data_IF_593774466863
#
_entry.id   IF_593774466863
#
_cell.length_a   1.000
_cell.length_b   1.000
_cell.length_c   1.000
_cell.angle_alpha   90.00
_cell.angle_beta   90.00
_cell.angle_gamma   90.00
#
_symmetry.space_group_name_H-M   'P 1'
#
loop_
_entity.id
_entity.type
_entity.pdbx_description
1 polymer ?
#
# COMPACT_ATOMS: atom_id res chain seq x y z
N UNK A 1 -6.07 16.01 -33.31
CA UNK A 1 -5.81 15.25 -32.89
C UNK A 1 -5.24 14.98 -31.38
N UNK A 2 -5.18 15.13 -30.29
CA UNK A 2 -4.48 14.75 -29.07
C UNK A 2 -4.71 13.53 -29.27
N UNK A 3 -3.11 13.18 -28.73
CA UNK A 3 -3.21 11.40 -28.18
C UNK A 3 -3.95 11.15 -27.38
N UNK A 4 -4.72 10.03 -27.15
CA UNK A 4 -5.61 9.53 -26.17
C UNK A 4 -4.48 9.41 -24.79
N UNK A 5 -5.15 10.47 -23.95
CA UNK A 5 -4.16 10.61 -22.56
C UNK A 5 -3.86 8.76 -22.32
N UNK A 6 -1.86 8.65 -21.86
CA UNK A 6 -1.56 7.73 -21.62
C UNK A 6 -2.13 7.61 -19.83
N UNK A 7 -3.59 6.66 -19.81
CA UNK A 7 -4.51 6.50 -18.70
C UNK A 7 -3.43 5.33 -18.14
N UNK A 8 -2.35 6.00 -17.36
CA UNK A 8 -1.51 4.95 -16.63
C UNK A 8 -2.16 4.03 -16.10
N UNK A 9 -1.87 2.46 -16.35
CA UNK A 9 -2.24 1.50 -16.20
C UNK A 9 -2.28 1.14 -14.66
N UNK A 10 -3.12 1.37 -13.94
CA UNK A 10 -2.84 1.71 -12.56
C UNK A 10 -3.00 -0.23 -12.29
N UNK A 11 -2.34 -0.74 -11.66
CA UNK A 11 -2.03 -2.57 -11.65
C UNK A 11 -2.00 -2.83 -10.29
N UNK A 12 -2.48 -3.60 -9.62
CA UNK A 12 -2.60 -4.13 -8.40
C UNK A 12 -2.28 -5.77 -8.30
N UNK A 13 -1.60 -5.80 -7.79
CA UNK A 13 -0.22 -7.16 -7.11
C UNK A 13 -1.03 -8.11 -5.91
N UNK A 14 -2.05 -8.80 -6.28
CA UNK A 14 -2.57 -10.26 -5.42
C UNK A 14 -1.90 -11.06 -4.57
N UNK A 15 -2.18 -11.09 -3.40
CA UNK A 15 -1.51 -12.46 -2.53
C UNK A 15 -2.54 -13.27 -2.01
N UNK A 16 -2.52 -14.42 -2.23
CA UNK A 16 -4.11 -14.70 -1.16
C UNK A 16 -3.55 -15.73 -0.45
N UNK A 17 -3.64 -15.55 1.08
CA UNK A 17 -3.66 -16.37 2.38
C UNK A 17 -4.57 -17.11 2.85
N UNK A 18 -4.28 -18.70 3.35
CA UNK A 18 -5.29 -19.55 4.11
C UNK A 18 -5.14 -20.46 5.08
N UNK A 19 -6.04 -20.98 5.37
CA UNK A 19 -5.23 -22.23 6.67
C UNK A 19 -6.69 -23.03 5.96
N UNK A 20 -5.80 -24.55 6.04
CA UNK A 20 -6.44 -25.50 6.07
C UNK A 20 -6.76 -26.31 4.61
N UNK A 21 -5.56 -26.15 3.07
CA UNK A 21 -5.54 -26.45 1.94
C UNK A 21 -3.97 -26.51 1.97
N UNK A 22 -3.69 -27.86 1.94
CA UNK A 22 -1.92 -27.91 2.12
C UNK A 22 -1.67 -27.59 0.31
N UNK A 23 -1.09 -26.69 0.69
CA UNK A 23 0.03 -26.05 -0.99
C UNK A 23 1.28 -27.07 -0.51
N UNK A 24 2.37 -27.27 0.16
CA UNK A 24 3.13 -27.89 0.69
C UNK A 24 2.76 -28.85 1.37
N UNK A 25 3.87 -30.30 1.41
CA UNK A 25 3.85 -31.55 2.33
C UNK A 25 3.65 -31.38 3.56
N UNK A 26 4.32 -30.12 4.29
CA UNK A 26 4.56 -30.70 5.68
C UNK A 26 3.97 -29.40 6.49
N UNK A 27 3.03 -28.96 6.11
CA UNK A 27 2.45 -28.02 7.19
C UNK A 27 0.65 -27.73 6.45
N UNK A 28 -0.66 -27.60 7.48
CA UNK A 28 -1.51 -26.97 7.68
C UNK A 28 -1.72 -25.45 8.33
N UNK A 29 -0.73 -24.58 8.28
CA UNK A 29 -0.61 -23.54 8.81
C UNK A 29 -1.25 -22.73 8.21
N UNK A 30 -1.48 -21.56 8.32
CA UNK A 30 -2.08 -20.10 7.37
C UNK A 30 -0.59 -19.96 6.50
N UNK A 31 -0.81 -20.35 5.32
CA UNK A 31 -0.04 -20.07 4.04
C UNK A 31 -0.12 -19.13 2.94
N UNK A 32 0.51 -18.25 1.74
CA UNK A 32 0.15 -18.14 1.24
C UNK A 32 -0.08 -19.23 0.27
N UNK A 33 -1.38 -18.77 -0.59
CA UNK A 33 -2.06 -19.65 -2.12
C UNK A 33 -1.15 -18.51 -3.33
N UNK A 34 0.19 -19.10 -3.54
CA UNK A 34 0.76 -18.14 -4.52
C UNK A 34 0.64 -19.02 -5.67
N UNK A 35 0.77 -18.92 -7.16
CA UNK A 35 1.48 -19.74 -8.27
C UNK A 35 3.20 -19.66 -8.07
N UNK A 36 3.23 -20.39 -8.83
CA UNK A 36 4.76 -21.29 -8.55
C UNK A 36 5.68 -20.16 -9.73
N UNK A 37 5.24 -18.82 -10.33
CA UNK A 37 5.70 -18.29 -11.48
C UNK A 37 6.24 -16.87 -11.21
N UNK A 38 6.37 -16.65 -10.14
CA UNK A 38 6.74 -14.73 -9.56
C UNK A 38 7.23 -14.84 -8.31
N UNK A 39 8.76 -14.81 -8.14
CA UNK A 39 9.80 -14.75 -7.64
C UNK A 39 10.37 -13.54 -6.74
N UNK A 40 9.84 -11.99 -7.30
CA UNK A 40 9.75 -11.10 -6.56
C UNK A 40 9.07 -10.46 -5.78
N UNK A 41 8.99 -10.81 -4.44
CA UNK A 41 7.99 -10.28 -3.86
C UNK A 41 8.59 -8.85 -3.43
N UNK A 42 7.31 -7.76 -3.18
CA UNK A 42 7.55 -6.82 -3.18
C UNK A 42 7.75 -6.01 -1.81
N UNK A 43 8.41 -4.70 -1.14
CA UNK A 43 8.62 -4.30 0.40
C UNK A 43 7.49 -4.84 1.12
N UNK A 44 6.12 -4.40 1.10
CA UNK A 44 5.46 -4.82 2.11
C UNK A 44 4.77 -6.18 1.71
N UNK A 45 4.64 -6.74 0.89
CA UNK A 45 4.13 -8.37 1.03
C UNK A 45 5.02 -8.99 1.60
N UNK A 46 6.86 -8.61 1.73
CA UNK A 46 7.73 -9.20 2.49
C UNK A 46 7.72 -9.32 3.65
N UNK A 47 7.32 -8.10 4.37
CA UNK A 47 6.39 -7.46 5.57
C UNK A 47 5.63 -8.44 6.35
N UNK A 48 4.64 -8.89 5.43
CA UNK A 48 2.99 -9.29 5.95
C UNK A 48 3.49 -10.56 6.24
N UNK A 49 4.56 -11.31 4.85
CA UNK A 49 5.30 -12.43 4.99
C UNK A 49 5.97 -13.02 6.60
N UNK A 50 6.45 -11.96 7.43
CA UNK A 50 7.07 -12.45 8.43
C UNK A 50 6.23 -12.43 9.44
N UNK A 51 5.33 -12.11 9.48
CA UNK A 51 3.73 -12.08 10.98
C UNK A 51 3.84 -13.32 11.46
N UNK A 52 3.28 -13.47 12.75
CA UNK A 52 3.48 -14.10 13.92
C UNK A 52 1.77 -14.51 13.56
N UNK A 53 1.38 -15.11 12.31
CA UNK A 53 0.31 -15.36 11.84
C UNK A 53 -0.78 -15.61 13.19
N UNK A 54 -0.45 -16.33 13.85
CA UNK A 54 -0.96 -17.17 14.76
C UNK A 54 -2.00 -16.36 15.99
N UNK A 55 -1.33 -15.44 16.21
CA UNK A 55 -1.35 -14.24 16.96
C UNK A 55 -2.49 -13.64 16.72
N UNK A 56 -2.10 -13.14 15.28
CA UNK A 56 -3.11 -12.23 14.54
C UNK A 56 -4.34 -12.58 14.10
N UNK A 57 -4.41 -14.19 13.87
CA UNK A 57 -5.78 -14.97 13.07
C UNK A 57 -6.79 -14.77 14.49
N UNK A 58 -6.18 -14.94 15.66
CA UNK A 58 -7.24 -15.07 17.06
C UNK A 58 -8.07 -14.37 17.34
N UNK A 59 -7.62 -13.01 17.30
CA UNK A 59 -8.90 -12.22 17.53
C UNK A 59 -9.84 -12.06 16.15
N UNK A 60 -9.31 -12.07 15.15
CA UNK A 60 -9.96 -11.91 13.68
C UNK A 60 -11.26 -13.40 13.14
N UNK A 61 -10.56 -14.24 13.96
CA UNK A 61 -11.31 -15.45 14.20
C UNK A 61 -12.42 -15.90 14.94
N UNK A 62 -12.99 -14.70 16.05
CA UNK A 62 -13.80 -14.37 16.53
C UNK A 62 -15.16 -13.48 16.13
N UNK A 63 -14.48 -12.74 15.38
CA UNK A 63 -15.28 -11.87 14.33
C UNK A 63 -16.49 -12.78 13.53
N UNK A 64 -17.54 -11.61 13.81
CA UNK A 64 -18.94 -12.50 12.89
C UNK A 64 -18.48 -11.62 11.57
N UNK A 65 -19.17 -12.25 10.40
CA UNK A 65 -19.23 -12.05 9.32
C UNK A 65 -19.04 -10.62 8.61
N UNK A 66 -20.23 -9.98 9.25
CA UNK A 66 -20.66 -8.52 8.65
C UNK A 66 -19.45 -7.57 10.04
N UNK A 67 -19.11 -8.14 10.78
CA UNK A 67 -18.14 -7.12 11.64
C UNK A 67 -16.46 -7.30 10.90
N UNK A 68 -16.01 -8.46 10.06
CA UNK A 68 -15.37 -8.93 9.63
C UNK A 68 -14.98 -8.06 8.18
N UNK A 69 -16.26 -8.06 7.54
CA UNK A 69 -16.86 -7.41 6.43
C UNK A 69 -16.43 -5.87 6.22
N UNK A 70 -16.75 -5.10 7.72
CA UNK A 70 -16.49 -3.85 8.21
C UNK A 70 -14.90 -3.32 8.69
N UNK A 71 -13.90 -4.46 9.15
CA UNK A 71 -12.70 -4.35 9.32
C UNK A 71 -12.33 -3.57 8.03
N UNK A 72 -10.74 -3.14 8.35
CA UNK A 72 -10.03 -1.78 7.05
C UNK A 72 -8.34 -1.85 7.73
N UNK A 73 -7.97 -1.77 6.40
CA UNK A 73 -6.12 -2.01 7.15
C UNK A 73 -5.70 -2.19 6.13
N UNK A 74 -4.86 -0.65 5.41
CA UNK A 74 -4.02 -0.36 4.56
C UNK A 74 -2.58 0.15 5.52
N UNK A 75 -1.60 -0.53 4.88
CA UNK A 75 -0.17 -0.47 4.95
C UNK A 75 0.49 0.24 3.96
N UNK A 76 1.07 1.70 4.11
CA UNK A 76 2.43 2.43 3.64
C UNK A 76 3.84 2.05 3.79
N UNK A 77 4.22 2.08 2.43
CA UNK A 77 5.67 2.94 2.22
C UNK A 77 5.85 3.89 1.36
N UNK A 78 7.14 4.42 1.38
CA UNK A 78 7.56 5.37 0.53
C UNK A 78 6.93 5.19 -1.05
N UNK A 79 6.79 3.89 -1.52
CA UNK A 79 6.57 3.64 -3.19
C UNK A 79 5.57 2.99 -3.26
N UNK A 80 4.57 2.25 -2.33
CA UNK A 80 3.87 1.46 -2.30
C UNK A 80 2.78 1.30 -1.29
N UNK A 81 1.48 1.18 -1.92
CA UNK A 81 0.24 1.16 -0.69
C UNK A 81 -0.08 -0.42 -0.68
N UNK A 82 -0.45 -0.95 0.34
CA UNK A 82 -1.23 -2.82 0.48
C UNK A 82 -2.70 -1.96 1.07
N UNK A 83 -3.72 -2.66 0.65
CA UNK A 83 -5.01 -2.82 1.06
C UNK A 83 -4.85 -4.20 1.77
N UNK A 84 -5.62 -4.76 2.63
CA UNK A 84 -5.62 -5.98 3.36
C UNK A 84 -7.17 -6.47 3.68
N UNK A 85 -7.78 -7.48 3.18
CA UNK A 85 -9.46 -8.00 3.70
C UNK A 85 -9.71 -9.41 3.71
N UNK A 86 -10.55 -9.61 4.86
CA UNK A 86 -10.44 -11.03 5.52
C UNK A 86 -12.05 -11.56 5.15
N UNK A 87 -11.90 -12.47 4.97
CA UNK A 87 -13.47 -13.30 4.85
C UNK A 87 -13.21 -14.91 5.47
N UNK A 88 -14.17 -15.04 5.91
CA UNK A 88 -14.49 -16.53 6.52
C UNK A 88 -14.89 -17.67 5.37
N UNK A 89 -14.21 -18.44 5.61
CA UNK A 89 -14.40 -19.93 4.60
C UNK A 89 -14.39 -21.30 5.37
N UNK A 90 -13.93 -21.94 4.68
CA UNK A 90 -14.09 -23.66 5.34
C UNK A 90 -12.84 -23.93 5.08
N UNK A 91 -12.32 -25.03 5.60
CA UNK A 91 -11.26 -25.94 5.29
C UNK A 91 -11.44 -27.56 4.37
N UNK A 92 -10.64 -28.00 4.23
CA UNK A 92 -11.21 -29.49 3.65
C UNK A 92 -12.04 -30.10 4.41
N UNK A 93 -12.17 -29.65 5.66
CA UNK A 93 -13.16 -30.82 6.55
C UNK A 93 -13.64 -29.67 6.73
N UNK A 94 -14.98 -28.72 6.43
CA UNK A 94 -15.49 -28.17 6.56
C UNK A 94 -15.65 -27.30 8.19
N UNK A 95 -14.66 -27.23 8.43
CA UNK A 95 -14.10 -26.17 10.12
C UNK A 95 -13.96 -24.89 9.53
N UNK A 96 -14.09 -23.91 10.41
CA UNK A 96 -14.03 -22.53 9.94
C UNK A 96 -12.95 -21.71 10.04
N UNK A 97 -12.62 -21.81 9.08
CA UNK A 97 -11.38 -21.16 8.10
C UNK A 97 -11.57 -19.43 8.41
N UNK A 98 -10.44 -19.36 8.01
CA UNK A 98 -10.11 -17.56 6.94
C UNK A 98 -9.38 -17.45 5.96
N UNK A 99 -9.93 -16.77 4.97
CA UNK A 99 -8.76 -16.00 4.04
C UNK A 99 -8.35 -14.97 4.08
N UNK A 100 -7.19 -14.57 3.57
CA UNK A 100 -7.00 -12.51 3.69
C UNK A 100 -6.76 -13.05 2.36
N UNK A 101 -6.72 -11.92 1.53
CA UNK A 101 -6.60 -10.90 0.21
C UNK A 101 -5.56 -9.74 0.76
N UNK A 102 -4.69 -9.55 0.21
CA UNK A 102 -3.69 -8.58 0.28
C UNK A 102 -3.63 -7.91 -1.57
N UNK A 103 -4.01 -6.88 -1.59
CA UNK A 103 -3.67 -6.01 -3.21
C UNK A 103 -2.76 -4.86 -3.06
N UNK A 104 -1.20 -4.77 -3.59
CA UNK A 104 -0.53 -3.73 -3.38
C UNK A 104 -0.23 -3.33 -4.80
N UNK A 105 0.02 -1.71 -4.62
CA UNK A 105 0.09 -0.99 -6.19
C UNK A 105 1.75 0.18 -5.65
N UNK A 106 1.95 -0.04 -6.12
CA UNK A 106 3.15 1.13 -6.23
C UNK A 106 2.39 3.07 -6.11
N UNK A 107 2.98 3.72 -5.66
CA UNK A 107 2.27 4.82 -5.35
C UNK A 107 3.57 5.91 -5.44
N UNK A 108 3.03 6.93 -6.12
CA UNK A 108 3.66 8.67 -6.11
C UNK A 108 3.13 9.58 -5.35
N UNK A 109 3.58 9.88 -3.85
CA UNK A 109 2.98 10.68 -2.89
C UNK A 109 2.48 12.04 -3.81
N UNK A 110 3.14 12.49 -4.53
CA UNK A 110 2.78 13.86 -5.47
C UNK A 110 1.63 13.40 -6.46
N UNK A 111 1.30 12.33 -6.75
CA UNK A 111 0.09 12.57 -7.53
C UNK A 111 -1.35 12.79 -6.71
N UNK A 112 -2.38 12.99 -7.84
CA UNK A 112 -3.56 13.59 -6.84
C UNK A 112 -4.70 12.41 -6.98
N UNK A 113 -4.31 11.66 -7.30
CA UNK A 113 -5.30 10.30 -7.59
C UNK A 113 -4.84 9.22 -6.74
N UNK A 114 -3.95 9.68 -5.60
CA UNK A 114 -3.64 8.54 -4.77
C UNK A 114 -5.05 8.15 -3.87
N UNK A 115 -5.90 8.62 -3.13
CA UNK A 115 -6.83 8.43 -2.98
C UNK A 115 -7.89 7.65 -3.62
N UNK A 116 -8.14 7.99 -4.60
CA UNK A 116 -8.92 6.89 -5.97
C UNK A 116 -8.38 5.58 -5.53
N UNK A 117 -6.61 5.41 -6.10
CA UNK A 117 -6.14 4.10 -6.34
C UNK A 117 -6.26 3.43 -5.16
N UNK A 118 -6.10 4.40 -3.73
CA UNK A 118 -6.24 3.25 -2.29
C UNK A 118 -7.84 2.70 -2.35
N UNK A 119 -8.27 3.97 -2.71
CA UNK A 119 -10.00 3.44 -2.53
C UNK A 119 -10.70 2.04 -3.48
N UNK A 120 -9.87 1.86 -4.90
CA UNK A 120 -10.12 1.07 -5.57
C UNK A 120 -9.65 -0.11 -5.13
N UNK A 121 -7.79 0.19 -4.90
CA UNK A 121 -7.26 -1.38 -3.93
C UNK A 121 -8.26 -2.05 -2.81
N UNK A 122 -8.66 -0.87 -1.79
CA UNK A 122 -9.39 -1.30 -0.85
C UNK A 122 -10.94 -1.88 -1.50
N UNK A 123 -11.40 -1.65 -2.43
CA UNK A 123 -12.48 -2.48 -2.92
C UNK A 123 -12.37 -3.35 -3.52
N UNK A 124 -11.18 -3.77 -4.19
CA UNK A 124 -11.24 -4.91 -5.01
C UNK A 124 -10.39 -6.08 -4.25
N UNK A 125 -9.90 -5.60 -2.93
CA UNK A 125 -9.43 -6.88 -1.81
C UNK A 125 -11.05 -7.28 -0.93
N UNK A 126 -12.20 -6.30 -1.13
CA UNK A 126 -13.08 -6.43 0.01
C UNK A 126 -13.69 -7.31 -1.30
N UNK A 127 -13.62 -7.28 -2.14
CA UNK A 127 -14.58 -7.85 -3.49
C UNK A 127 -13.74 -9.37 -3.66
N UNK A 128 -12.64 -9.51 -3.93
CA UNK A 128 -11.75 -11.01 -4.18
C UNK A 128 -11.97 -11.53 -2.77
N UNK A 129 -11.74 -11.18 -1.58
CA UNK A 129 -12.21 -11.65 -0.28
C UNK A 129 -13.93 -12.54 0.06
N UNK A 130 -14.77 -11.75 -0.65
CA UNK A 130 -15.58 -12.29 -0.60
C UNK A 130 -16.08 -13.15 -1.98
N UNK A 131 -15.47 -12.85 -2.28
CA UNK A 131 -15.64 -14.08 -4.15
C UNK A 131 -15.09 -15.11 -3.77
N UNK A 132 -13.49 -15.23 -3.25
CA UNK A 132 -13.09 -16.40 -3.01
C UNK A 132 -13.13 -16.84 -1.60
N UNK A 133 -13.83 -15.93 -0.98
CA UNK A 133 -14.06 -16.44 0.57
C UNK A 133 -15.45 -17.41 0.50
N UNK A 134 -16.42 -17.04 -0.66
CA UNK A 134 -17.29 -17.91 -0.88
C UNK A 134 -17.01 -19.90 -1.92
N UNK A 135 -16.32 -18.98 -2.81
CA UNK A 135 -15.17 -20.13 -3.68
C UNK A 135 -14.98 -21.07 -2.76
N UNK A 136 -14.30 -21.18 -1.66
CA UNK A 136 -13.79 -21.98 -0.53
C UNK A 136 -14.35 -22.64 0.57
N UNK A 137 -15.74 -21.96 0.80
CA UNK A 137 -17.00 -22.83 1.41
C UNK A 137 -17.29 -23.90 0.62
N UNK A 138 -17.26 -23.39 -0.78
CA UNK A 138 -18.55 -24.68 -1.29
C UNK A 138 -17.95 -25.80 -2.04
N UNK A 139 -16.66 -25.43 -2.29
CA UNK A 139 -15.50 -26.37 -3.08
C UNK A 139 -14.52 -27.16 -2.48
N UNK A 140 -14.29 -27.95 -1.08
CA UNK A 140 -12.98 -27.74 -0.86
C UNK A 140 -12.11 -29.13 -1.89
N UNK A 141 -12.81 -29.88 -2.22
CA UNK A 141 -11.86 -31.13 -3.05
C UNK A 141 -11.15 -30.75 -4.47
N UNK A 142 -12.12 -29.60 -5.75
CA UNK A 142 -11.48 -28.78 -6.45
C UNK A 142 -10.61 -28.00 -6.18
N UNK A 143 -10.32 -26.84 -5.20
CA UNK A 143 -9.65 -26.09 -4.34
C UNK A 143 -8.12 -26.62 -4.30
N UNK A 144 -8.13 -28.16 -3.74
CA UNK A 144 -6.94 -28.96 -3.34
C UNK A 144 -6.60 -28.99 -4.73
N UNK A 145 -7.04 -29.03 -5.75
CA UNK A 145 -6.19 -29.90 -6.90
C UNK A 145 -5.92 -28.52 -7.66
N UNK A 146 -6.69 -27.44 -7.90
CA UNK A 146 -5.99 -26.04 -8.52
C UNK A 146 -4.84 -25.95 -7.47
N UNK A 147 -4.50 -25.75 -6.01
CA UNK A 147 -3.55 -25.38 -5.36
C UNK A 147 -2.11 -25.89 -5.43
N UNK A 148 -2.29 -27.82 -5.89
CA UNK A 148 -1.36 -28.48 -6.52
C UNK A 148 -0.65 -28.20 -7.10
N UNK A 149 -1.96 -27.93 -8.33
CA UNK A 149 -1.32 -27.89 -10.07
C UNK A 149 -0.52 -26.26 -10.10
N UNK A 150 -1.00 -25.40 -9.24
CA UNK A 150 -0.74 -24.00 -8.98
C UNK A 150 -1.41 -23.32 -10.49
N UNK A 151 -2.36 -23.75 -10.66
CA UNK A 151 -3.54 -23.13 -11.35
C UNK A 151 -5.01 -21.90 -10.17
N UNK A 152 -4.44 -22.00 -9.32
CA UNK A 152 -5.70 -21.04 -8.30
C UNK A 152 -5.63 -19.87 -8.50
N UNK A 153 -4.68 -18.82 -9.08
CA UNK A 153 -4.18 -17.53 -9.43
C UNK A 153 -3.13 -17.54 -10.50
N UNK A 154 -3.91 -17.60 -11.80
CA UNK A 154 -2.94 -17.71 -12.54
C UNK A 154 -2.13 -16.29 -13.01
N UNK A 155 -2.46 -14.87 -12.57
CA UNK A 155 -2.14 -13.94 -12.83
C UNK A 155 -2.59 -13.53 -11.69
N UNK A 156 -1.15 -12.68 -10.75
CA UNK A 156 -1.12 -12.24 -9.62
C UNK A 156 -1.84 -10.48 -9.88
N UNK A 157 -1.13 -9.70 -11.36
CA UNK A 157 -1.75 -8.80 -11.64
C UNK A 157 -3.11 -8.74 -12.28
N UNK A 158 -3.95 -7.24 -11.30
CA UNK A 158 -5.18 -7.09 -11.83
C UNK A 158 -4.82 -5.87 -12.12
N UNK A 159 -5.75 -5.15 -12.83
CA UNK A 159 -6.38 -4.08 -13.00
C UNK A 159 -7.19 -3.18 -12.22
N UNK A 160 -6.83 -1.90 -12.05
CA UNK A 160 -7.80 -0.74 -11.19
C UNK A 160 -8.63 -0.25 -11.85
N UNK A 161 -8.66 -0.32 -13.38
CA UNK A 161 -9.85 0.65 -13.87
C UNK A 161 -11.15 0.53 -14.08
N UNK A 162 -11.51 -0.82 -13.87
CA UNK A 162 -12.81 -1.28 -13.42
C UNK A 162 -13.46 -1.53 -12.20
N UNK A 163 -12.44 -1.17 -11.20
CA UNK A 163 -13.05 -1.20 -9.78
C UNK A 163 -13.61 0.00 -9.42
N UNK A 164 -14.90 -0.11 -8.33
CA UNK A 164 -15.37 1.05 -8.31
C UNK A 164 -15.22 1.27 -6.69
N UNK A 165 -14.97 2.32 -6.52
CA UNK A 165 -14.36 3.42 -5.08
C UNK A 165 -15.14 2.61 -3.71
N UNK A 166 -14.07 2.35 -2.99
CA UNK A 166 -15.04 1.55 -2.04
C UNK A 166 -15.57 2.81 -1.09
N UNK A 167 -16.55 3.35 -1.02
CA UNK A 167 -17.44 4.61 -0.46
C UNK A 167 -17.50 3.79 0.96
N UNK A 168 -16.88 3.53 1.54
CA UNK A 168 -16.93 3.25 3.32
C UNK A 168 -16.16 3.99 3.76
N UNK A 169 -14.99 4.18 3.48
CA UNK A 169 -14.13 5.23 4.25
C UNK A 169 -13.20 6.33 3.14
N UNK A 170 -13.29 7.29 3.27
CA UNK A 170 -13.13 8.56 2.24
C UNK A 170 -11.09 8.53 2.43
N UNK A 171 -10.87 7.66 1.83
CA UNK A 171 -9.89 7.19 1.78
C UNK A 171 -8.27 8.46 1.00
N UNK A 172 -9.42 9.14 0.21
CA UNK A 172 -8.42 10.44 -0.36
C UNK A 172 -8.21 11.36 0.77
N UNK A 173 -9.39 11.57 1.88
CA UNK A 173 -9.04 12.55 3.40
C UNK A 173 -8.19 12.12 4.15
N UNK A 174 -8.22 10.40 4.05
CA UNK A 174 -6.92 9.98 5.46
C UNK A 174 -5.74 9.63 4.86
N UNK A 175 -5.50 10.05 3.45
CA UNK A 175 -4.07 9.85 2.41
C UNK A 175 -3.35 11.13 2.61
N UNK A 176 -4.44 12.00 2.32
CA UNK A 176 -4.14 13.78 2.54
C UNK A 176 -3.79 13.85 3.89
N UNK A 177 -4.46 13.53 4.43
CA UNK A 177 -4.09 13.74 5.83
C UNK A 177 -2.37 13.03 6.00
N UNK A 178 -2.22 11.62 5.97
CA UNK A 178 -1.13 10.95 6.04
C UNK A 178 0.24 11.30 5.17
N UNK A 179 -0.02 12.22 4.30
CA UNK A 179 1.02 13.23 3.46
C UNK A 179 1.73 14.37 4.55
N UNK A 180 0.80 15.07 5.49
CA UNK A 180 1.64 15.43 6.15
C UNK A 180 1.98 15.34 7.56
N UNK A 181 2.12 13.76 7.76
CA UNK A 181 2.61 13.54 8.89
C UNK A 181 4.50 12.91 8.24
N UNK A 182 5.37 12.39 9.13
CA UNK A 182 6.12 11.73 9.31
C UNK A 182 6.18 10.25 10.14
N UNK A 183 6.28 8.89 9.64
CA UNK A 183 6.16 7.82 10.48
C UNK A 183 4.86 7.18 10.50
N UNK A 184 4.22 7.54 9.72
CA UNK A 184 2.75 6.85 9.51
C UNK A 184 3.23 5.35 8.81
N UNK A 185 2.97 4.18 8.83
CA UNK A 185 3.29 2.83 8.20
C UNK A 185 1.71 2.40 8.17
N UNK A 186 0.84 2.97 8.44
CA UNK A 186 -0.51 1.84 8.07
C UNK A 186 -1.44 2.80 8.83
N UNK A 187 -2.74 2.32 8.30
CA UNK A 187 -4.39 3.04 8.47
C UNK A 187 -5.23 1.53 8.99
N UNK A 188 -5.50 1.50 10.16
CA UNK A 188 -6.53 0.77 9.99
C UNK A 188 -7.42 0.47 11.48
N UNK A 189 -8.66 -0.23 11.17
CA UNK A 189 -9.50 -0.59 12.31
C UNK A 189 -8.81 -1.16 13.74
N UNK A 190 -9.66 -1.18 14.61
CA UNK A 190 -8.71 -1.73 15.68
C UNK A 190 -8.18 -3.02 15.80
N UNK A 191 -9.01 -3.52 15.12
CA UNK A 191 -9.29 -5.25 15.45
C UNK A 191 -7.88 -5.93 14.04
N UNK A 192 -6.92 -4.90 13.14
CA UNK A 192 -6.14 -5.20 12.43
C UNK A 192 -4.89 -3.93 12.81
N UNK A 193 -4.71 -3.58 13.34
CA UNK A 193 -3.23 -3.11 13.83
C UNK A 193 -2.42 -3.53 13.69
N UNK A 194 -2.61 -5.08 14.47
CA UNK A 194 -1.50 -6.22 14.42
C UNK A 194 -0.75 -6.78 13.30
N UNK A 195 -1.22 -6.11 11.93
CA UNK A 195 -1.04 -6.20 10.85
C UNK A 195 0.62 -4.57 10.91
N UNK A 196 0.45 -4.23 11.29
CA UNK A 196 1.48 -2.99 11.53
C UNK A 196 1.32 -1.91 11.14
N UNK A 197 -0.11 -1.60 11.21
CA UNK A 197 -0.53 -0.12 11.20
C UNK A 197 -0.57 0.55 12.44
N UNK A 198 0.17 2.05 12.34
CA UNK A 198 0.26 2.56 13.89
C UNK A 198 -1.04 3.76 13.86
N UNK A 199 -2.06 4.02 12.62
CA UNK A 199 -2.76 4.99 12.66
C UNK A 199 -4.23 4.18 13.31
N UNK A 200 -5.07 4.65 14.40
CA UNK A 200 -6.13 3.80 14.22
C UNK A 200 -7.42 4.68 13.36
N UNK A 201 -8.13 3.99 12.60
CA UNK A 201 -9.35 4.48 11.83
C UNK A 201 -10.33 4.05 13.00
N UNK A 202 -11.00 5.03 13.77
CA UNK A 202 -11.56 5.54 14.45
C UNK A 202 -12.01 6.30 15.43
N UNK A 203 -12.52 6.29 16.84
CA UNK A 203 -12.40 7.46 17.52
C UNK A 203 -11.19 7.50 18.27
N UNK A 204 -10.81 8.23 19.02
CA UNK A 204 -9.46 8.58 20.49
C UNK A 204 -9.61 7.90 21.66
N UNK A 205 -11.02 6.93 21.97
CA UNK A 205 -11.34 5.91 23.08
C UNK A 205 -10.65 5.04 22.65
N UNK A 206 -11.06 4.21 21.23
CA UNK A 206 -10.41 3.09 20.44
C UNK A 206 -8.74 3.16 20.35
N UNK A 207 -8.01 4.21 20.39
CA UNK A 207 -6.83 4.47 19.76
C UNK A 207 -6.18 4.48 21.14
N UNK A 208 -6.88 4.91 22.40
CA UNK A 208 -5.73 5.06 23.73
C UNK A 208 -6.27 3.61 24.20
N UNK A 209 -7.30 2.70 24.05
CA UNK A 209 -7.37 1.21 24.56
C UNK A 209 -6.67 0.34 23.59
N UNK A 210 -6.51 0.87 22.37
CA UNK A 210 -5.40 -0.11 21.43
C UNK A 210 -3.89 0.16 21.56
N UNK A 211 -3.32 1.09 22.15
CA UNK A 211 -2.15 1.64 22.85
C UNK A 211 -1.66 0.57 23.90
N UNK A 212 -2.84 -0.42 24.40
CA UNK A 212 -2.06 -1.15 25.60
C UNK A 212 -1.74 -2.68 24.95
N UNK A 213 -2.05 -2.76 23.60
CA UNK A 213 -1.61 -3.58 22.95
C UNK A 213 -0.55 -3.64 22.06
N UNK A 214 -0.63 -2.56 21.14
CA UNK A 214 -0.37 -2.48 20.05
C UNK A 214 0.57 -0.69 20.20
N UNK A 215 1.66 -0.93 19.12
CA UNK A 215 2.18 0.46 19.24
C UNK A 215 1.37 1.46 17.92
N UNK A 216 0.66 2.13 18.68
CA UNK A 216 -0.61 3.19 18.04
C UNK A 216 0.13 4.49 18.23
N UNK A 217 0.37 5.27 17.68
CA UNK A 217 1.03 6.62 17.42
C UNK A 217 -0.36 7.50 17.34
N UNK A 218 -1.53 7.23 16.80
CA UNK A 218 -2.16 8.36 16.17
C UNK A 218 -3.77 7.79 15.90
N UNK A 219 -4.59 8.65 16.01
CA UNK A 219 -5.72 8.22 15.53
C UNK A 219 -6.75 8.77 14.17
N UNK A 220 -6.96 8.66 12.90
CA UNK A 220 -7.77 9.20 12.05
C UNK A 220 -9.37 9.58 13.08
N UNK A 221 -9.71 10.94 12.93
CA UNK A 221 -10.64 11.23 13.56
C UNK A 221 -11.74 11.57 12.25
N UNK A 222 -12.97 10.77 12.09
CA UNK A 222 -13.50 10.81 10.66
C UNK A 222 -14.31 11.67 11.00
N UNK A 223 -14.93 12.36 11.78
CA UNK A 223 -15.68 13.63 12.01
C UNK A 223 -15.02 14.54 11.03
N UNK A 224 -13.26 15.71 11.78
CA UNK A 224 -12.88 16.24 11.51
C UNK A 224 -12.11 15.98 10.46
N UNK A 225 -12.19 14.66 9.76
CA UNK A 225 -10.80 14.32 8.58
C UNK A 225 -9.83 14.69 8.99
N UNK A 226 -9.27 14.38 9.95
CA UNK A 226 -7.72 15.11 10.53
C UNK A 226 -6.92 14.12 11.52
N UNK A 227 -5.64 13.95 10.97
CA UNK A 227 -4.92 12.42 12.09
C UNK A 227 -4.54 13.38 13.77
N UNK A 228 -4.55 13.14 14.25
CA UNK A 228 -4.43 13.22 15.93
C UNK A 228 -3.27 12.39 16.04
N UNK A 229 -2.50 12.76 16.70
CA UNK A 229 -1.02 12.31 17.18
C UNK A 229 -1.64 12.00 19.45
N UNK A 230 -0.82 10.97 19.52
CA UNK A 230 -1.06 10.39 20.47
C UNK A 230 0.47 9.99 21.20
N UNK A 231 1.39 9.62 20.55
CA UNK A 231 2.66 9.76 20.44
C UNK A 231 3.65 10.89 20.12
N UNK A 232 5.17 10.91 20.58
CA UNK A 232 5.85 11.67 19.85
C UNK A 232 6.53 11.19 18.72
N UNK A 233 6.15 10.03 18.28
CA UNK A 233 6.70 9.33 17.01
C UNK A 233 5.89 9.99 15.74
N UNK A 234 4.98 10.84 15.72
CA UNK A 234 4.32 11.34 15.08
C UNK A 234 4.92 12.85 14.93
N UNK A 235 5.79 13.02 13.83
CA UNK A 235 5.88 14.75 13.05
C UNK A 235 5.45 15.15 12.13
N UNK A 236 5.30 16.51 11.79
CA UNK A 236 4.54 17.11 10.91
C UNK A 236 5.68 17.23 9.89
N UNK A 237 5.23 17.17 8.75
CA UNK A 237 6.25 17.66 7.77
C UNK A 237 6.56 19.07 7.61
N UNK A 238 7.70 19.90 7.90
CA UNK A 238 7.72 21.44 7.68
C UNK A 238 7.43 21.44 7.04
N UNK A 239 6.17 22.78 7.07
CA UNK A 239 5.46 23.36 5.90
C UNK A 239 6.26 23.96 5.32
N UNK A 240 6.52 24.03 4.12
CA UNK A 240 7.24 25.18 3.32
C UNK A 240 7.33 26.69 3.79
N UNK A 241 8.02 27.86 4.01
CA UNK A 241 7.61 28.98 4.45
C UNK A 241 6.66 29.67 3.07
N UNK A 242 6.67 29.20 2.41
CA UNK A 242 5.80 30.08 1.22
C UNK A 242 4.50 29.97 1.63
N UNK A 243 4.11 28.61 2.22
CA UNK A 243 2.28 28.67 2.94
C UNK A 243 2.11 29.30 3.82
N UNK A 244 3.11 30.50 4.62
CA UNK A 244 2.54 30.39 6.38
C UNK A 244 2.21 32.06 5.88
N UNK A 245 2.04 32.51 5.05
CA UNK A 245 1.49 34.16 4.69
C UNK A 245 0.19 33.99 4.62
N UNK A 246 -0.57 33.81 4.72
CA UNK A 246 -1.95 34.88 4.52
C UNK A 246 -3.34 35.33 5.72
N UNK A 247 -2.97 36.05 6.49
CA UNK A 247 -3.98 37.26 6.82
C UNK A 247 -3.96 38.32 5.93
N UNK A 248 -5.08 38.08 5.61
CA UNK A 248 -6.17 39.04 5.01
C UNK A 248 -5.49 40.77 5.57
N UNK A 249 -4.65 41.69 4.39
CA UNK A 249 -4.66 43.24 4.79
C UNK A 249 -4.27 44.37 3.77
N UNK A 250 -5.02 44.39 2.75
CA UNK A 250 -4.73 45.80 1.63
C UNK A 250 -3.36 45.95 2.01
N UNK A 251 -2.46 45.78 1.43
CA UNK A 251 -1.22 46.55 1.32
C UNK A 251 -0.68 46.71 -0.29
N UNK A 252 -0.62 47.67 -0.41
CA UNK A 252 0.01 47.55 -2.07
C UNK A 252 1.59 46.71 -2.25
N UNK A 253 1.86 46.03 -2.59
CA UNK A 253 3.29 45.06 -2.47
C UNK A 253 4.67 46.08 -3.14
N UNK A 254 5.53 46.41 -2.12
CA UNK A 254 6.63 46.91 -2.85
C UNK A 254 7.14 46.52 -3.64
N UNK A 255 7.95 47.10 -4.83
CA UNK A 255 8.45 46.73 -6.22
C UNK A 255 10.01 45.11 -5.90
N UNK A 256 9.60 44.43 -6.31
CA UNK A 256 10.42 43.16 -5.80
C UNK A 256 11.76 43.29 -6.41
N UNK A 257 12.95 42.94 -4.96
CA UNK A 257 14.07 43.40 -5.70
C UNK A 257 14.27 42.28 -7.14
N UNK A 258 15.19 43.08 -8.00
CA UNK A 258 15.79 42.09 -9.54
C UNK A 258 16.71 40.96 -8.41
N UNK A 259 15.74 39.77 -8.58
CA UNK A 259 16.93 38.12 -8.19
C UNK A 259 17.64 38.26 -9.33
N UNK A 260 18.63 38.55 -8.81
CA UNK A 260 19.38 38.14 -10.03
C UNK A 260 20.12 36.50 -10.07
N UNK A 261 19.57 36.00 -11.73
CA UNK A 261 19.02 34.99 -11.68
C UNK A 261 20.10 34.24 -12.60
N UNK A 262 21.52 34.93 -12.84
CA UNK A 262 22.61 34.75 -13.52
C UNK A 262 23.39 33.66 -13.00
N UNK A 263 23.20 33.64 -11.14
CA UNK A 263 24.18 32.63 -10.96
C UNK A 263 22.96 31.36 -10.91
N UNK A 264 22.16 31.05 -10.59
CA UNK A 264 21.13 29.80 -11.34
C UNK A 264 21.20 29.31 -12.53
N UNK A 265 21.62 30.40 -13.28
CA UNK A 265 21.78 30.04 -15.36
C UNK A 265 23.36 29.72 -14.79
N UNK A 266 23.90 29.47 -14.77
CA UNK A 266 25.55 29.50 -14.35
C UNK A 266 25.90 28.55 -14.11
N UNK A 267 25.16 28.41 -12.33
CA UNK A 267 24.95 26.25 -12.10
C UNK A 267 24.31 25.01 -12.71
N UNK A 268 23.32 25.82 -13.63
CA UNK A 268 22.33 24.87 -14.75
C UNK A 268 23.20 24.13 -15.88
N UNK A 269 24.16 25.36 -16.38
CA UNK A 269 24.91 24.96 -17.25
C UNK A 269 26.07 24.34 -16.98
N UNK A 270 26.78 24.58 -15.58
CA UNK A 270 27.74 23.61 -15.11
C UNK A 270 26.91 22.05 -15.05
N UNK A 271 26.26 21.65 -14.35
CA UNK A 271 25.29 20.94 -14.02
C UNK A 271 25.10 20.02 -15.72
N UNK A 272 25.00 20.44 -16.93
CA UNK A 272 24.87 20.17 -18.42
C UNK A 272 26.07 19.57 -18.65
N UNK A 273 27.23 20.50 -18.88
CA UNK A 273 28.67 19.85 -18.56
C UNK A 273 29.04 19.05 -17.94
N UNK A 274 28.35 18.88 -16.70
CA UNK A 274 28.95 17.43 -16.15
C UNK A 274 27.98 16.23 -16.50
N UNK A 275 26.53 16.59 -17.02
CA UNK A 275 25.92 15.10 -17.59
C UNK A 275 26.60 15.09 -18.60
N UNK A 276 27.18 15.85 -19.52
CA UNK A 276 28.05 15.31 -20.86
C UNK A 276 29.21 14.47 -20.45
N UNK A 277 30.21 14.67 -20.05
CA UNK A 277 30.86 14.88 -19.55
C UNK A 277 30.99 12.70 -18.75
N UNK A 278 29.78 12.80 -18.13
CA UNK A 278 29.74 11.46 -17.23
C UNK A 278 29.32 10.68 -18.30
N UNK A 279 28.36 11.14 -19.52
CA UNK A 279 27.75 10.60 -20.50
C UNK A 279 28.93 9.81 -21.71
N UNK A 280 30.37 10.56 -21.71
CA UNK A 280 31.34 10.68 -22.48
C UNK A 280 32.21 9.03 -21.90
N UNK A 281 32.34 9.61 -20.73
CA UNK A 281 33.20 8.57 -19.62
C UNK A 281 32.70 7.11 -20.21
N UNK A 282 30.71 7.20 -19.90
CA UNK A 282 30.24 5.87 -20.18
C UNK A 282 30.02 5.36 -21.19
N UNK A 283 30.04 6.02 -22.61
CA UNK A 283 30.23 5.70 -24.10
C UNK A 283 32.01 4.75 -23.72
N UNK A 284 32.94 5.84 -23.35
CA UNK A 284 34.11 5.00 -23.60
C UNK A 284 34.03 3.53 -22.44
N UNK A 285 33.57 3.68 -21.56
CA UNK A 285 33.67 2.37 -20.82
C UNK A 285 32.82 1.12 -21.67
N UNK A 286 31.51 1.69 -22.41
CA UNK A 286 30.95 0.77 -22.91
C UNK A 286 32.14 -0.03 -24.18
N UNK A 287 32.77 0.92 -24.60
CA UNK A 287 33.33 0.48 -26.14
C UNK A 287 35.13 -0.29 -25.45
N UNK A 288 35.73 -0.04 -24.30
CA UNK A 288 36.23 -0.76 -23.60
C UNK A 288 35.78 -2.10 -23.45
N UNK A 289 34.75 -2.30 -22.84
CA UNK A 289 34.35 -3.68 -22.85
C UNK A 289 33.83 -4.65 -24.17
N UNK A 290 33.25 -3.83 -25.04
CA UNK A 290 33.05 -4.56 -26.22
C UNK A 290 34.71 -4.92 -27.01
N UNK A 291 35.77 -3.81 -27.15
CA UNK A 291 36.95 -4.08 -27.47
C UNK A 291 36.91 -5.55 -26.62
N UNK A 292 37.24 -5.59 -24.95
CA UNK A 292 37.64 -6.56 -24.42
C UNK A 292 36.98 -8.30 -24.45
N UNK A 293 35.63 -7.90 -25.35
CA UNK A 293 35.04 -9.31 -25.55
C UNK A 293 35.48 -9.50 -26.71
N UNK A 294 35.88 -8.99 -27.95
CA UNK A 294 36.58 -9.28 -28.93
C UNK A 294 38.02 -10.09 -29.17
N UNK A 295 38.80 -9.72 -28.10
CA UNK A 295 40.09 -10.05 -27.80
C UNK A 295 40.14 -11.73 -27.13
N UNK A 296 38.66 -11.96 -26.64
CA UNK A 296 38.66 -13.56 -26.20
C UNK A 296 37.80 -14.51 -27.23
#
# INVERSE_FOLDING_TARGET
MNPPDSTKLQTARIQIWGKGYRVTSDTEEFQRYVPLQSSTEVTLEKTISTLQWGRILEPIYALAERELAAQRCMLFNPSELMALSFSKTEDKHRRPSIILITATSSIDWTQDDIGETAARISALVCRLALDYGGILKGNPEELGLHLRNGNFLPSRDFDLVEEHDDRAIEWGAVLGEVKKWRGIHGVATPRLLSLGANIVLGTRHEAERSQQNYPVDGYFDIRDKEIRALSARLDRWPIPPAQLEAPTANQPSPPSPDVDIRPIAESLVRIEQRLERIFEIALDFRDFILWDKKKR
#
